data_IF_571404560513
#
_entry.id   IF_571404560513
#
_cell.length_a   1.000
_cell.length_b   1.000
_cell.length_c   1.000
_cell.angle_alpha   90.00
_cell.angle_beta   90.00
_cell.angle_gamma   90.00
#
_symmetry.space_group_name_H-M   'P 1'
#
loop_
_entity.id
_entity.type
_entity.pdbx_description
1 polymer ?
#
# COMPACT_ATOMS: atom_id res chain seq x y z
N UNK A 1 22.10 8.54 -8.39
CA UNK A 1 21.63 8.05 -7.27
C UNK A 1 21.31 6.58 -8.20
N UNK A 2 21.64 5.58 -7.49
CA UNK A 2 21.13 4.10 -7.54
C UNK A 2 20.01 4.08 -6.44
N UNK A 3 19.65 4.37 -5.77
CA UNK A 3 18.59 4.63 -5.05
C UNK A 3 16.88 4.83 -5.20
N UNK A 4 17.76 6.42 -5.64
CA UNK A 4 16.32 7.27 -6.70
C UNK A 4 15.91 6.03 -7.96
N UNK A 5 16.56 5.30 -8.71
CA UNK A 5 16.43 4.86 -9.58
C UNK A 5 15.70 3.54 -9.27
N UNK A 6 15.79 2.96 -8.27
CA UNK A 6 15.59 1.65 -7.97
C UNK A 6 14.07 1.63 -7.44
N UNK A 7 13.58 2.76 -6.83
CA UNK A 7 12.70 3.44 -6.03
C UNK A 7 11.58 3.72 -7.19
N UNK A 8 12.09 4.18 -8.48
CA UNK A 8 11.17 4.31 -9.45
C UNK A 8 10.15 2.87 -9.90
N UNK A 9 9.01 3.24 -9.64
CA UNK A 9 7.91 2.36 -9.88
C UNK A 9 7.11 2.65 -11.23
N UNK A 10 7.25 3.65 -12.22
CA UNK A 10 6.63 4.02 -12.93
C UNK A 10 7.07 3.03 -14.59
N UNK A 11 6.34 3.48 -15.33
CA UNK A 11 6.60 2.53 -16.84
C UNK A 11 8.16 2.73 -17.09
N UNK A 12 8.55 3.62 -16.72
CA UNK A 12 9.60 3.80 -16.89
C UNK A 12 11.35 3.16 -16.03
N UNK A 13 10.69 2.55 -14.87
CA UNK A 13 11.66 1.58 -14.38
C UNK A 13 12.18 0.72 -14.79
N UNK A 14 13.67 1.47 -14.37
CA UNK A 14 14.87 0.73 -15.49
C UNK A 14 14.89 -1.00 -15.17
N UNK A 15 15.11 -1.57 -16.03
CA UNK A 15 15.43 -3.15 -16.56
C UNK A 15 16.49 -3.76 -15.48
N UNK A 16 17.33 -3.02 -14.57
CA UNK A 16 18.15 -3.69 -13.71
C UNK A 16 17.65 -3.87 -12.65
N UNK A 17 16.43 -2.87 -11.91
CA UNK A 17 15.84 -3.15 -10.82
C UNK A 17 14.72 -4.23 -10.71
N UNK A 18 14.41 -4.84 -11.68
CA UNK A 18 13.66 -5.61 -11.57
C UNK A 18 14.08 -7.01 -11.37
N UNK A 19 15.86 -6.82 -12.14
CA UNK A 19 16.55 -7.92 -11.74
C UNK A 19 16.80 -7.94 -10.41
N UNK A 20 16.98 -7.07 -9.19
CA UNK A 20 17.17 -6.67 -7.91
C UNK A 20 16.69 -7.33 -7.49
N UNK A 21 15.63 -6.97 -7.54
CA UNK A 21 13.85 -7.14 -6.42
C UNK A 21 13.96 -8.86 -6.49
N UNK A 22 14.81 -9.54 -7.41
CA UNK A 22 14.48 -11.31 -7.65
C UNK A 22 16.08 -11.33 -6.65
N UNK A 23 17.27 -10.69 -6.69
CA UNK A 23 18.35 -10.85 -5.89
C UNK A 23 17.95 -10.07 -4.16
N UNK A 24 17.11 -9.42 -4.14
CA UNK A 24 16.66 -9.26 -2.78
C UNK A 24 16.25 -10.38 -2.26
N UNK A 25 14.65 -10.52 -2.85
CA UNK A 25 14.22 -12.18 -2.45
C UNK A 25 14.84 -13.08 -2.08
N UNK A 26 15.52 -13.69 -2.98
CA UNK A 26 16.58 -14.48 -2.34
C UNK A 26 17.34 -14.05 -1.17
N UNK A 27 17.72 -12.81 -0.98
CA UNK A 27 18.84 -12.58 0.37
C UNK A 27 17.65 -12.49 1.83
N UNK A 28 16.11 -12.24 1.63
CA UNK A 28 15.41 -11.82 2.71
C UNK A 28 16.18 -12.35 3.96
N UNK A 29 15.89 -11.32 5.07
CA UNK A 29 16.30 -12.19 6.20
C UNK A 29 14.78 -12.63 6.71
N UNK A 30 15.46 -13.85 7.73
CA UNK A 30 14.10 -14.54 8.64
C UNK A 30 13.61 -13.70 9.82
N UNK A 31 13.85 -12.40 10.04
CA UNK A 31 13.63 -11.79 11.27
C UNK A 31 12.42 -11.32 10.83
N UNK A 32 11.96 -11.24 9.53
CA UNK A 32 10.19 -11.25 9.26
C UNK A 32 9.69 -12.77 9.22
N UNK A 33 10.37 -13.70 9.89
CA UNK A 33 9.40 -15.31 9.61
C UNK A 33 10.43 -15.55 8.20
N UNK A 34 9.76 -16.71 7.95
CA UNK A 34 9.85 -17.64 6.56
C UNK A 34 9.00 -17.06 5.77
N UNK A 35 9.67 -16.10 4.69
CA UNK A 35 9.09 -15.54 4.01
C UNK A 35 8.91 -15.92 2.78
N UNK A 36 7.51 -16.40 2.13
CA UNK A 36 7.41 -17.04 1.42
C UNK A 36 7.83 -16.06 -0.07
N UNK A 37 8.53 -16.52 -1.70
CA UNK A 37 8.87 -15.79 -2.48
C UNK A 37 8.13 -15.20 -3.00
N UNK A 38 7.04 -16.14 -3.69
CA UNK A 38 5.45 -15.00 -4.27
C UNK A 38 4.82 -13.95 -3.52
N UNK A 39 5.14 -13.75 -1.98
CA UNK A 39 5.06 -12.96 -1.24
C UNK A 39 5.39 -11.65 -1.28
N UNK A 40 7.03 -11.35 -1.49
CA UNK A 40 8.15 -10.60 -1.96
C UNK A 40 7.56 -9.88 -3.23
N UNK A 41 7.55 -8.53 -2.99
CA UNK A 41 7.32 -8.02 -4.34
C UNK A 41 8.44 -7.19 -4.31
N UNK A 42 8.61 -5.55 -3.28
CA UNK A 42 10.15 -4.78 -2.87
C UNK A 42 9.63 -4.46 -1.53
N UNK A 43 10.83 -4.86 -1.24
CA UNK A 43 11.48 -4.51 0.26
C UNK A 43 10.95 -3.24 1.10
N UNK A 44 10.86 -2.15 0.11
CA UNK A 44 10.74 -0.67 0.59
C UNK A 44 9.05 -0.57 0.77
N UNK A 45 7.95 -1.34 0.38
CA UNK A 45 6.89 -0.94 0.37
C UNK A 45 6.32 -2.78 1.30
N UNK A 46 7.23 -3.33 2.03
CA UNK A 46 7.04 -4.50 2.84
C UNK A 46 7.83 -4.30 4.08
N UNK A 47 7.27 -5.48 5.36
CA UNK A 47 8.29 -5.12 6.28
C UNK A 47 9.10 -6.36 6.03
N UNK A 48 9.72 -6.66 5.39
CA UNK A 48 10.60 -7.47 5.28
C UNK A 48 11.89 -6.98 4.73
N UNK A 49 13.28 -7.39 4.99
CA UNK A 49 14.43 -6.92 4.26
C UNK A 49 15.47 -7.88 3.80
N UNK A 50 16.13 -7.69 2.86
CA UNK A 50 17.44 -8.18 2.80
C UNK A 50 18.64 -8.37 3.90
N UNK A 51 19.63 -9.74 3.47
CA UNK A 51 20.09 -9.55 4.49
C UNK A 51 21.61 -8.41 3.63
N UNK A 52 21.90 -7.98 5.03
CA UNK A 52 23.22 -6.84 4.54
C UNK A 52 24.33 -7.10 5.05
N UNK A 53 24.43 -7.52 6.04
CA UNK A 53 25.91 -8.50 6.72
C UNK A 53 26.85 -8.59 6.04
N UNK A 54 27.87 -9.18 6.60
CA UNK A 54 29.39 -9.62 6.34
C UNK A 54 29.14 -11.04 5.86
N UNK A 55 28.03 -11.80 6.44
CA UNK A 55 27.65 -13.07 6.12
C UNK A 55 26.76 -13.33 4.49
N UNK A 56 26.31 -12.17 4.13
CA UNK A 56 25.35 -12.17 3.10
C UNK A 56 26.17 -12.44 2.16
N UNK A 57 25.58 -12.58 0.61
CA UNK A 57 26.46 -13.25 -0.36
C UNK A 57 25.65 -11.74 -1.31
N UNK A 58 24.53 -11.57 -1.04
CA UNK A 58 24.65 -10.23 -1.99
C UNK A 58 25.97 -9.24 -2.41
N UNK A 59 25.28 -9.49 -3.98
CA UNK A 59 26.61 -7.78 -4.17
C UNK A 59 26.91 -6.62 -3.43
N UNK A 60 28.27 -6.60 -3.46
CA UNK A 60 28.47 -5.35 -2.55
C UNK A 60 27.90 -3.77 -3.11
N UNK A 61 28.05 -3.26 -4.56
CA UNK A 61 26.82 -2.26 -4.84
C UNK A 61 25.65 -2.36 -3.97
N UNK A 62 24.80 -3.65 -3.88
CA UNK A 62 23.78 -3.83 -3.68
C UNK A 62 23.45 -3.72 -1.89
N UNK A 63 24.24 -4.15 -1.45
CA UNK A 63 24.54 -3.32 0.23
C UNK A 63 24.91 -2.28 0.63
N UNK A 64 25.39 -1.40 -0.54
CA UNK A 64 25.61 -0.41 -0.35
C UNK A 64 24.64 0.52 -0.89
N UNK A 65 23.76 0.23 -1.81
CA UNK A 65 22.71 0.80 -1.79
C UNK A 65 21.85 0.76 -0.89
N UNK A 66 20.91 -0.32 -0.06
CA UNK A 66 20.35 -0.62 0.38
C UNK A 66 21.08 0.32 2.26
N UNK A 67 22.52 0.21 2.20
CA UNK A 67 22.46 1.01 3.54
C UNK A 67 22.83 2.25 3.31
N UNK A 68 22.70 2.67 2.19
CA UNK A 68 22.65 4.31 2.07
C UNK A 68 21.39 4.56 1.99
N UNK A 69 20.34 4.10 1.80
CA UNK A 69 18.80 4.33 1.49
C UNK A 69 18.74 3.97 3.56
N UNK A 70 19.07 2.58 4.02
CA UNK A 70 18.68 3.06 5.54
C UNK A 70 19.24 4.00 6.34
N UNK A 71 20.94 4.31 6.07
CA UNK A 71 21.56 5.54 6.45
C UNK A 71 20.50 6.83 6.66
N UNK A 72 20.04 6.92 5.37
CA UNK A 72 19.21 8.22 4.93
C UNK A 72 17.68 8.03 5.25
N UNK A 73 17.53 6.79 6.21
CA UNK A 73 15.77 7.02 6.38
C UNK A 73 15.26 6.73 5.54
N UNK A 74 15.63 6.33 4.05
CA UNK A 74 14.27 6.12 3.16
C UNK A 74 13.19 4.91 3.52
N UNK A 75 12.46 5.08 3.56
CA UNK A 75 10.98 5.24 3.24
C UNK A 75 9.62 5.35 2.24
N UNK A 76 8.82 4.79 2.45
CA UNK A 76 7.37 4.68 1.08
C UNK A 76 6.65 5.58 2.88
N UNK A 77 6.87 7.44 2.81
CA UNK A 77 6.11 7.58 3.94
C UNK A 77 4.80 8.78 3.40
N UNK A 78 3.98 8.27 2.55
CA UNK A 78 2.89 9.38 1.97
C UNK A 78 2.31 9.74 3.20
N UNK A 79 1.93 11.42 3.08
CA UNK A 79 0.85 11.59 4.00
C UNK A 79 -0.18 11.43 3.90
N UNK A 80 -0.87 11.76 2.57
CA UNK A 80 -1.82 10.96 2.79
C UNK A 80 -2.24 10.02 0.57
N UNK A 81 -2.70 9.19 1.50
CA UNK A 81 -3.00 8.30 -0.22
C UNK A 81 -4.20 8.18 -0.82
N UNK A 82 -4.15 8.64 -1.85
CA UNK A 82 -5.51 8.30 -3.43
C UNK A 82 -5.70 6.60 -2.72
N UNK A 83 -7.27 6.60 -3.56
CA UNK A 83 -7.50 5.09 -3.32
C UNK A 83 -6.47 4.21 -4.45
N UNK A 84 -6.47 5.21 -5.32
CA UNK A 84 -5.47 4.31 -6.63
C UNK A 84 -4.12 3.61 -6.18
N UNK A 85 -3.72 5.04 -5.12
CA UNK A 85 -1.98 4.34 -4.58
C UNK A 85 -2.44 3.20 -3.31
N UNK A 86 -3.76 3.26 -2.69
CA UNK A 86 -3.58 2.37 -1.56
C UNK A 86 -3.74 0.68 -2.39
N UNK A 87 -4.07 0.75 -3.48
CA UNK A 87 -4.82 -0.51 -4.56
C UNK A 87 -3.30 -0.88 -5.20
N UNK A 88 -2.45 -0.60 -4.91
CA UNK A 88 -1.44 -0.80 -5.67
C UNK A 88 -0.10 -1.52 -4.51
N UNK A 89 -0.56 -1.31 -2.89
CA UNK A 89 0.39 -2.04 -1.93
C UNK A 89 0.42 -3.22 -1.89
N UNK A 90 1.43 -3.74 -1.77
CA UNK A 90 1.95 -5.26 -1.72
C UNK A 90 0.91 -5.78 -0.29
N UNK A 91 0.12 -6.70 -0.34
CA UNK A 91 -0.72 -7.10 0.76
C UNK A 91 -0.37 -7.96 1.89
N UNK A 92 0.83 -8.70 1.53
CA UNK A 92 1.98 -9.62 2.31
C UNK A 92 2.65 -9.03 2.69
N UNK A 93 2.89 -9.35 4.18
CA UNK A 93 4.01 -8.28 4.71
C UNK A 93 3.52 -6.86 4.53
N UNK A 94 2.24 -6.38 4.66
CA UNK A 94 2.04 -4.80 4.42
C UNK A 94 2.71 -3.92 5.26
N UNK A 95 3.40 -2.49 4.71
CA UNK A 95 3.99 -1.39 6.10
C UNK A 95 2.77 -1.22 7.08
N UNK A 96 1.55 -1.66 6.79
CA UNK A 96 0.46 -1.24 7.87
C UNK A 96 0.27 -2.31 9.05
N UNK A 97 1.06 -3.37 8.72
CA UNK A 97 0.45 -4.98 9.22
C UNK A 97 0.34 -4.75 10.43
N UNK A 98 -0.81 -5.25 11.36
CA UNK A 98 -0.77 -5.58 12.67
C UNK A 98 -0.24 -6.93 13.09
N UNK A 99 -0.13 -7.63 13.98
CA UNK A 99 0.61 -8.64 14.46
C UNK A 99 -0.42 -9.73 14.15
N UNK A 100 -1.90 -9.47 14.20
CA UNK A 100 -3.18 -10.65 13.06
C UNK A 100 -2.44 -10.90 12.09
N UNK A 101 -2.58 -9.69 10.88
CA UNK A 101 -1.74 -9.60 9.36
C UNK A 101 -0.88 -10.34 9.42
N UNK A 102 0.28 -10.63 10.11
CA UNK A 102 1.65 -11.23 10.04
C UNK A 102 1.30 -12.74 10.29
N UNK A 103 0.19 -12.85 11.34
CA UNK A 103 0.13 -14.41 11.38
C UNK A 103 -1.00 -14.79 10.00
N UNK A 104 -1.46 -14.25 9.59
CA UNK A 104 -2.06 -14.60 8.05
C UNK A 104 -1.28 -14.77 7.03
N UNK A 105 -0.16 -14.23 6.95
CA UNK A 105 0.34 -14.05 5.81
C UNK A 105 1.18 -15.97 5.27
N UNK A 106 1.44 -16.43 6.45
CA UNK A 106 1.71 -18.13 6.05
C UNK A 106 0.67 -19.08 6.52
N UNK A 107 -0.58 -18.32 7.22
CA UNK A 107 -1.53 -19.38 7.33
C UNK A 107 -2.18 -20.08 5.95
N UNK A 108 -3.07 -21.65 5.89
CA UNK A 108 -3.26 -22.03 4.69
C UNK A 108 -4.21 -21.61 3.58
N UNK A 109 -5.45 -20.32 4.37
CA UNK A 109 -5.92 -19.62 3.59
C UNK A 109 -5.17 -18.55 2.95
N UNK A 110 -3.99 -17.63 3.47
CA UNK A 110 -2.89 -17.18 2.65
C UNK A 110 -2.10 -17.98 1.55
N UNK A 111 -2.08 -19.10 2.01
CA UNK A 111 -1.14 -19.73 0.85
C UNK A 111 -1.65 -20.33 0.14
N UNK A 112 -3.34 -20.29 -0.11
CA UNK A 112 -4.15 -20.44 -0.95
C UNK A 112 -4.28 -19.19 -1.71
N UNK A 113 -4.75 -17.99 -1.34
CA UNK A 113 -4.71 -16.68 -1.94
C UNK A 113 -3.92 -16.30 -3.14
N UNK A 114 -2.28 -16.46 -2.08
CA UNK A 114 -0.74 -16.49 -3.69
C UNK A 114 -0.98 -17.65 -4.47
N UNK A 115 -0.88 -19.11 -4.10
CA UNK A 115 -1.02 -19.93 -4.94
C UNK A 115 -2.47 -19.95 -6.05
N UNK A 116 -3.53 -20.04 -5.73
CA UNK A 116 -4.48 -20.60 -6.47
C UNK A 116 -5.31 -18.94 -6.71
N UNK A 117 -4.93 -18.10 -6.50
CA UNK A 117 -5.94 -17.04 -6.73
C UNK A 117 -5.10 -15.62 -7.02
N UNK A 118 -3.38 -16.05 -7.21
CA UNK A 118 -2.32 -14.97 -8.01
C UNK A 118 -2.55 -13.38 -6.61
N UNK A 119 -2.77 -13.95 -5.43
CA UNK A 119 -3.32 -12.24 -4.76
C UNK A 119 -1.43 -11.94 -4.42
N UNK A 120 -1.60 -10.59 -4.73
CA UNK A 120 0.02 -10.24 -4.08
C UNK A 120 -0.85 -8.35 -3.81
N UNK A 121 -1.60 -8.05 -4.47
CA UNK A 121 -1.49 -6.61 -4.03
C UNK A 121 -3.07 -6.10 -3.34
N UNK A 122 -3.25 -5.11 -2.88
CA UNK A 122 -4.52 -4.85 -1.60
C UNK A 122 -5.77 -4.89 -2.75
N UNK A 123 -5.25 -4.12 -3.92
CA UNK A 123 -7.02 -4.77 -5.20
C UNK A 123 -7.12 -6.20 -5.13
N UNK A 124 -6.32 -6.84 -5.35
CA UNK A 124 -6.45 -8.44 -5.78
C UNK A 124 -7.90 -9.01 -4.89
N UNK A 125 -7.62 -8.47 -3.64
CA UNK A 125 -8.07 -8.75 -2.64
C UNK A 125 -9.96 -8.10 -2.75
N UNK A 126 -10.00 -6.90 -3.83
CA UNK A 126 -11.25 -6.27 -3.46
C UNK A 126 -12.47 -7.58 -4.22
N UNK A 127 -12.20 -7.96 -5.57
CA UNK A 127 -12.95 -8.85 -6.40
C UNK A 127 -13.67 -10.14 -5.81
N UNK A 128 -12.74 -10.90 -4.91
CA UNK A 128 -12.92 -11.89 -3.80
C UNK A 128 -13.83 -10.95 -2.95
N UNK A 129 -13.60 -10.30 -2.08
CA UNK A 129 -13.90 -9.81 -0.73
C UNK A 129 -16.02 -9.67 -1.33
N UNK A 130 -15.56 -8.71 -2.93
CA UNK A 130 -16.73 -8.10 -3.22
C UNK A 130 -18.10 -9.17 -4.20
N UNK A 131 -17.62 -10.73 -4.06
CA UNK A 131 -18.04 -11.41 -4.54
C UNK A 131 -19.67 -12.07 -4.18
N UNK A 132 -20.32 -11.80 -4.89
CA UNK A 132 -21.93 -11.58 -4.93
C UNK A 132 -22.70 -13.29 -3.97
N UNK A 133 -22.13 -14.35 -4.51
CA UNK A 133 -22.77 -15.44 -3.48
C UNK A 133 -21.56 -15.68 -2.19
N UNK A 134 -20.89 -14.58 -1.78
CA UNK A 134 -20.80 -14.82 0.06
C UNK A 134 -21.29 -13.29 0.76
N UNK A 135 -22.00 -12.43 -0.31
CA UNK A 135 -22.31 -11.21 0.36
C UNK A 135 -24.21 -11.78 0.68
N UNK A 136 -24.59 -12.55 -0.53
CA UNK A 136 -25.47 -13.02 0.22
C UNK A 136 -26.21 -14.39 0.79
N UNK A 137 -25.04 -14.82 1.25
CA UNK A 137 -25.18 -15.41 2.23
C UNK A 137 -25.00 -14.97 3.42
N UNK A 138 -24.88 -13.75 3.64
CA UNK A 138 -24.47 -13.12 4.63
C UNK A 138 -25.58 -12.05 4.92
N UNK A 139 -26.94 -11.99 3.86
CA UNK A 139 -27.53 -11.50 4.19
C UNK A 139 -28.81 -11.94 4.39
N UNK A 140 -29.00 -13.65 4.25
CA UNK A 140 -29.80 -14.68 5.30
C UNK A 140 -29.52 -15.27 6.15
N UNK A 141 -28.70 -14.66 7.05
CA UNK A 141 -28.10 -15.18 8.47
C UNK A 141 -26.80 -15.52 8.60
N UNK A 142 -26.29 -16.26 9.59
CA UNK A 142 -25.14 -16.85 9.87
C UNK A 142 -25.18 -18.01 9.03
N UNK A 143 -25.80 -18.00 8.20
CA UNK A 143 -25.44 -19.74 7.70
C UNK A 143 -24.20 -19.83 6.75
N UNK A 144 -23.52 -21.07 7.13
CA UNK A 144 -22.22 -21.27 7.06
C UNK A 144 -22.48 -21.58 4.76
N UNK A 145 -21.29 -20.84 4.53
CA UNK A 145 -21.75 -20.83 3.05
C UNK A 145 -21.60 -22.25 2.29
N UNK A 146 -22.46 -22.74 1.68
CA UNK A 146 -22.12 -24.24 0.90
C UNK A 146 -21.16 -24.54 0.46
N UNK A 147 -20.22 -25.43 0.86
CA UNK A 147 -18.88 -26.23 0.37
C UNK A 147 -18.93 -25.87 -1.27
N UNK A 148 -20.26 -25.96 -2.11
CA UNK A 148 -20.00 -26.04 -3.50
C UNK A 148 -20.83 -25.26 -4.21
N UNK A 149 -20.55 -23.92 -3.62
CA UNK A 149 -21.13 -22.49 -5.06
C UNK A 149 -21.01 -23.15 -6.42
N UNK A 150 -21.87 -23.26 -6.97
CA UNK A 150 -22.11 -23.41 -8.41
C UNK A 150 -21.94 -22.00 -9.30
N UNK A 151 -21.42 -21.10 -8.59
CA UNK A 151 -21.41 -19.42 -9.52
C UNK A 151 -20.25 -19.81 -10.41
N UNK A 152 -20.24 -19.41 -11.23
CA UNK A 152 -18.83 -18.98 -12.12
C UNK A 152 -17.55 -19.20 -11.87
N UNK A 153 -17.02 -18.22 -10.50
CA UNK A 153 -16.43 -17.67 -10.20
C UNK A 153 -16.10 -18.52 -9.42
N UNK A 154 -16.47 -19.20 -8.57
CA UNK A 154 -16.31 -20.70 -7.66
C UNK A 154 -15.80 -21.98 -8.40
N UNK A 155 -16.54 -21.96 -9.17
CA UNK A 155 -16.37 -23.38 -10.31
C UNK A 155 -15.06 -22.97 -11.28
N UNK A 156 -14.34 -21.73 -11.39
CA UNK A 156 -13.16 -21.56 -11.92
C UNK A 156 -12.07 -21.15 -10.94
N UNK A 157 -12.30 -20.85 -9.98
CA UNK A 157 -11.29 -21.24 -8.56
C UNK A 157 -10.99 -22.12 -8.50
N UNK A 158 -12.07 -23.47 -8.53
CA UNK A 158 -11.77 -24.73 -8.35
C UNK A 158 -11.14 -25.18 -9.28
N UNK A 159 -10.69 -25.10 -10.68
CA UNK A 159 -10.28 -25.41 -11.65
C UNK A 159 -8.86 -24.89 -11.59
N UNK A 160 -8.70 -23.88 -10.82
CA UNK A 160 -7.55 -23.34 -10.41
C UNK A 160 -6.49 -23.94 -8.94
N UNK A 161 -7.45 -24.95 -8.32
CA UNK A 161 -7.21 -26.00 -7.59
C UNK A 161 -7.44 -25.34 -6.42
N UNK A 162 -8.27 -24.41 -6.37
CA UNK A 162 -8.69 -23.73 -4.85
C UNK A 162 -10.08 -24.94 -4.71
N UNK A 163 -9.62 -25.24 -3.00
CA UNK A 163 -11.11 -26.59 -2.40
C UNK A 163 -11.95 -26.01 -2.18
N UNK A 164 -11.73 -24.64 -1.36
CA UNK A 164 -12.64 -23.82 -0.71
C UNK A 164 -12.83 -21.65 -1.06
N UNK A 165 -13.14 -21.85 -2.16
CA UNK A 165 -13.59 -20.30 -2.98
C UNK A 165 -14.13 -19.37 -1.80
N UNK A 166 -15.63 -19.69 -1.47
CA UNK A 166 -15.80 -19.06 -0.19
C UNK A 166 -15.43 -18.57 0.78
N UNK A 167 -14.28 -19.65 1.29
CA UNK A 167 -13.55 -18.99 2.21
C UNK A 167 -12.60 -18.35 2.07
N UNK A 168 -11.71 -18.69 1.12
CA UNK A 168 -10.78 -17.85 0.90
C UNK A 168 -11.87 -16.21 0.26
N UNK A 169 -12.73 -15.90 0.01
CA UNK A 169 -13.57 -15.01 -0.33
C UNK A 169 -13.55 -13.99 0.99
N UNK A 170 -13.97 -14.59 2.20
CA UNK A 170 -14.13 -14.66 3.57
C UNK A 170 -12.85 -14.21 4.57
N UNK A 171 -11.87 -14.80 4.15
CA UNK A 171 -10.35 -14.96 4.29
C UNK A 171 -9.84 -13.67 3.88
N UNK A 172 -9.97 -13.14 2.48
CA UNK A 172 -9.80 -12.05 2.06
C UNK A 172 -10.67 -10.76 2.48
N UNK A 173 -11.67 -10.52 2.69
CA UNK A 173 -12.53 -9.48 3.66
C UNK A 173 -11.76 -9.38 4.97
N UNK A 174 -11.47 -10.51 5.78
CA UNK A 174 -11.11 -10.67 6.96
C UNK A 174 -9.29 -9.85 6.88
N UNK A 175 -8.42 -10.40 5.87
CA UNK A 175 -7.05 -9.76 5.24
C UNK A 175 -7.45 -7.49 5.31
N UNK A 176 -8.43 -7.96 4.53
CA UNK A 176 -8.22 -5.85 4.77
C UNK A 176 -9.02 -5.20 5.91
N UNK A 177 -9.38 -5.91 6.80
CA UNK A 177 -9.98 -5.38 7.95
C UNK A 177 -8.76 -5.19 8.88
N UNK A 178 -7.96 -6.27 8.38
CA UNK A 178 -6.64 -6.08 9.63
C UNK A 178 -5.49 -4.83 9.20
N UNK A 179 -6.20 -4.28 7.62
CA UNK A 179 -4.71 -2.71 7.14
C UNK A 179 -5.57 -1.76 7.90
N UNK A 180 -4.44 -1.13 8.53
CA UNK A 180 -4.74 -0.10 9.09
C UNK A 180 -5.60 1.17 8.67
N UNK A 181 -6.56 2.28 8.75
CA UNK A 181 -6.89 3.08 8.32
C UNK A 181 -6.22 3.75 7.26
N UNK A 182 -5.14 4.55 7.63
CA UNK A 182 -3.95 4.95 6.62
C UNK A 182 -3.82 4.06 5.04
N UNK A 183 -3.57 3.01 5.31
CA UNK A 183 -3.67 2.20 4.24
C UNK A 183 -4.78 1.53 3.38
N UNK A 184 -6.01 1.41 4.23
CA UNK A 184 -6.87 0.86 3.54
C UNK A 184 -7.98 1.31 2.44
N UNK A 185 -8.32 0.76 1.59
CA UNK A 185 -8.61 0.75 0.31
C UNK A 185 -9.78 1.60 0.76
N UNK A 186 -11.02 1.33 1.62
CA UNK A 186 -12.15 1.97 1.33
C UNK A 186 -11.91 3.16 2.30
N UNK A 187 -10.98 3.40 2.83
CA UNK A 187 -10.54 4.33 3.91
C UNK A 187 -10.33 5.89 3.12
N UNK A 188 -11.51 6.67 2.74
CA UNK A 188 -11.44 7.73 2.42
C UNK A 188 -10.21 8.51 2.74
N UNK A 189 -9.30 9.99 2.62
CA UNK A 189 -8.58 10.59 3.08
C UNK A 189 -9.26 11.59 3.48
N UNK A 190 -8.84 12.35 3.88
CA UNK A 190 -9.86 13.50 4.98
C UNK A 190 -9.75 14.53 4.51
N UNK A 191 -10.66 14.97 3.73
CA UNK A 191 -11.09 16.62 3.24
C UNK A 191 -9.97 17.14 4.28
N UNK A 192 -8.96 18.14 4.02
CA UNK A 192 -8.50 19.06 4.22
C UNK A 192 -8.36 20.16 3.32
N UNK A 193 -9.08 20.71 2.67
CA UNK A 193 -9.05 21.79 1.71
C UNK A 193 -8.41 22.53 1.20
N UNK A 194 -7.37 21.65 1.24
CA UNK A 194 -5.70 22.08 0.80
C UNK A 194 -5.55 22.06 -1.10
N UNK A 195 -6.78 20.79 -1.36
CA UNK A 195 -6.10 20.64 -2.69
C UNK A 195 -7.19 22.06 -3.82
N UNK A 196 -6.26 22.23 -4.86
CA UNK A 196 -7.26 23.32 -5.27
C UNK A 196 -7.98 23.00 -6.23
N UNK A 197 -9.23 23.48 -6.52
CA UNK A 197 -10.31 23.14 -7.29
C UNK A 197 -10.09 23.56 -8.85
N UNK A 198 -10.68 22.47 -9.72
CA UNK A 198 -10.43 22.28 -11.21
C UNK A 198 -10.05 23.42 -11.85
N UNK A 199 -11.16 24.77 -11.66
CA UNK A 199 -10.82 26.29 -11.91
C UNK A 199 -10.00 27.05 -11.20
N UNK A 200 -8.96 26.36 -10.53
CA UNK A 200 -7.98 27.00 -9.88
C UNK A 200 -6.62 26.08 -10.48
N UNK A 201 -6.82 24.90 -11.04
CA UNK A 201 -5.84 24.24 -11.46
C UNK A 201 -5.66 25.09 -13.24
N UNK A 202 -6.97 25.27 -13.65
CA UNK A 202 -6.86 25.35 -14.84
C UNK A 202 -6.37 26.94 -15.21
N UNK A 203 -6.51 27.92 -14.19
CA UNK A 203 -6.02 29.32 -13.89
C UNK A 203 -4.59 28.94 -13.48
N UNK A 204 -3.63 28.08 -13.18
CA UNK A 204 -2.34 27.95 -12.66
C UNK A 204 -1.96 27.50 -14.19
N UNK A 205 -2.70 26.42 -14.87
CA UNK A 205 -1.89 26.27 -16.44
C UNK A 205 -2.38 27.13 -17.25
N UNK A 206 -3.18 27.93 -17.51
CA UNK A 206 -3.12 28.97 -18.19
C UNK A 206 -1.78 30.38 -17.83
N UNK A 207 -2.01 30.33 -16.60
CA UNK A 207 -0.73 31.62 -15.75
C UNK A 207 0.82 31.28 -16.15
N UNK A 208 0.79 29.83 -16.40
CA UNK A 208 2.25 29.18 -16.26
C UNK A 208 2.42 29.27 -18.16
N UNK A 209 1.91 28.81 -18.96
CA UNK A 209 1.68 29.66 -20.04
C UNK A 209 2.11 30.94 -20.40
N UNK A 210 1.80 31.47 -19.81
CA UNK A 210 1.82 33.22 -19.94
C UNK A 210 3.39 33.91 -19.03
N UNK A 211 3.58 32.93 -17.85
CA UNK A 211 4.17 33.79 -17.31
C UNK A 211 3.86 34.12 -16.11
N UNK A 212 3.17 34.02 -15.50
CA UNK A 212 1.81 35.01 -14.62
C UNK A 212 2.09 34.17 -13.22
N UNK A 213 1.41 35.04 -12.20
CA UNK A 213 1.71 34.53 -11.21
C UNK A 213 0.94 32.98 -11.17
N UNK A 214 1.35 32.13 -10.21
CA UNK A 214 0.44 30.86 -9.70
C UNK A 214 0.37 30.95 -8.01
N UNK A 215 -0.91 30.76 -8.46
CA UNK A 215 -1.58 30.12 -7.30
C UNK A 215 -0.88 28.64 -6.67
N UNK A 216 0.25 29.44 -5.35
CA UNK A 216 0.32 27.74 -4.58
C UNK A 216 -0.76 26.67 -4.29
N UNK A 217 -0.40 25.85 -4.80
CA UNK A 217 -0.76 24.02 -4.40
C UNK A 217 -0.36 23.34 -3.05
N UNK A 218 -1.07 23.85 -2.48
CA UNK A 218 -1.02 23.29 -0.59
C UNK A 218 -1.51 22.03 -0.88
N UNK A 219 -1.48 20.83 -2.24
CA UNK A 219 -2.07 19.51 -2.13
C UNK A 219 -0.49 18.49 -1.27
N UNK A 220 -0.89 17.86 -0.31
CA UNK A 220 -0.38 16.79 0.40
C UNK A 220 -1.36 15.29 0.07
N UNK A 221 -2.63 15.81 -0.98
CA UNK A 221 -2.87 14.42 -1.49
C UNK A 221 -1.86 13.82 -2.48
N UNK A 222 -1.13 13.17 -2.09
CA UNK A 222 -0.49 12.08 -3.55
C UNK A 222 -1.36 11.04 -4.46
N UNK A 223 -2.22 11.95 -5.41
CA UNK A 223 -2.81 11.12 -6.44
C UNK A 223 -1.44 10.79 -7.29
N UNK A 224 -0.63 11.38 -7.11
CA UNK A 224 0.85 10.69 -7.91
C UNK A 224 1.11 9.03 -8.07
N UNK A 225 1.96 8.63 -8.52
CA UNK A 225 2.44 7.24 -8.15
C UNK A 225 3.37 6.93 -6.98
N UNK A 226 3.12 5.85 -6.60
CA UNK A 226 3.63 5.46 -5.54
C UNK A 226 5.10 6.05 -5.48
N UNK A 227 6.25 5.86 -6.25
CA UNK A 227 7.26 6.05 -6.65
C UNK A 227 7.76 7.73 -5.92
N UNK A 228 6.45 8.83 -6.06
CA UNK A 228 6.30 9.88 -5.59
C UNK A 228 6.19 10.03 -4.21
N UNK A 229 5.83 8.98 -3.61
CA UNK A 229 5.62 8.78 -2.26
C UNK A 229 6.80 8.22 -1.11
N UNK A 230 7.86 7.99 -1.98
CA UNK A 230 8.89 7.94 -1.05
C UNK A 230 10.17 9.40 -0.30
N UNK A 231 10.03 8.70 0.47
CA UNK A 231 10.57 10.16 1.40
C UNK A 231 12.17 10.26 2.12
N UNK A 232 13.31 10.68 1.95
CA UNK A 232 14.25 10.35 2.98
C UNK A 232 14.22 11.32 4.27
N UNK A 233 15.03 10.87 5.61
CA UNK A 233 15.04 11.41 6.50
C UNK A 233 13.29 11.22 7.40
N UNK A 234 12.93 10.28 7.31
CA UNK A 234 11.68 9.92 7.68
C UNK A 234 12.12 9.67 9.11
N UNK A 235 11.25 10.11 10.07
CA UNK A 235 11.06 9.60 11.49
C UNK A 235 10.01 8.06 11.23
N UNK A 236 10.73 7.00 11.54
CA UNK A 236 10.37 5.44 11.20
C UNK A 236 8.60 5.18 12.29
N UNK A 237 8.70 5.98 13.24
CA UNK A 237 7.91 5.71 13.54
C UNK A 237 6.69 6.72 13.02
N UNK A 238 6.52 7.28 12.17
CA UNK A 238 5.51 8.09 11.18
C UNK A 238 4.59 7.35 10.34
N UNK A 239 5.13 5.71 10.30
CA UNK A 239 4.49 4.76 9.56
C UNK A 239 3.25 4.34 10.43
N UNK A 240 3.31 4.45 11.74
CA UNK A 240 2.39 4.16 12.81
C UNK A 240 1.57 5.36 13.45
N UNK A 241 2.07 5.77 12.92
CA UNK A 241 1.05 7.66 13.28
C UNK A 241 0.23 7.83 12.26
N UNK A 242 -0.97 8.12 12.15
CA UNK A 242 -1.93 9.07 11.49
C UNK A 242 -1.40 10.49 10.81
N UNK A 243 -1.45 10.91 9.88
CA UNK A 243 -0.98 12.16 9.93
C UNK A 243 -1.62 13.21 10.75
N UNK A 244 -1.06 14.15 10.93
CA UNK A 244 -1.75 15.37 11.55
C UNK A 244 -2.67 15.82 11.06
N UNK A 245 -4.09 15.72 11.26
CA UNK A 245 -5.31 16.03 10.60
C UNK A 245 -5.54 17.44 11.02
N UNK A 246 -6.05 17.92 9.73
CA UNK A 246 -6.80 19.10 10.57
C UNK A 246 -8.23 18.89 10.58
N UNK A 247 -8.66 19.44 11.88
CA UNK A 247 -10.13 19.54 12.21
C UNK A 247 -10.62 20.41 11.24
N UNK A 248 -11.84 19.56 10.70
CA UNK A 248 -12.92 20.40 9.95
C UNK A 248 -13.07 21.87 10.72
N UNK A 249 -12.78 22.82 10.32
CA UNK A 249 -13.81 24.12 10.78
C UNK A 249 -15.13 24.18 11.09
N UNK A 250 -15.38 23.49 12.56
CA UNK A 250 -16.14 23.79 13.10
C UNK A 250 -16.35 25.18 12.91
N UNK A 251 -18.05 26.11 13.17
CA UNK A 251 -18.56 27.10 13.37
C UNK A 251 -17.18 28.41 13.92
N UNK A 252 -17.03 29.25 12.63
CA UNK A 252 -16.17 30.65 12.70
C UNK A 252 -15.94 30.64 14.72
N UNK A 253 -15.05 30.56 14.78
CA UNK A 253 -14.82 31.32 16.32
C UNK A 253 -14.64 32.49 16.10
N UNK A 254 -15.17 34.01 16.74
CA UNK A 254 -15.13 35.27 16.16
C UNK A 254 -13.67 35.50 16.88
N UNK A 255 -13.00 35.89 15.75
CA UNK A 255 -12.16 36.89 15.29
C UNK A 255 -11.28 37.10 17.08
N UNK A 256 -10.92 36.84 17.51
CA UNK A 256 -10.05 37.52 18.93
C UNK A 256 -9.51 39.04 18.61
N UNK A 257 -9.89 39.71 18.93
CA UNK A 257 -9.62 41.07 18.63
C UNK A 257 -8.34 41.48 19.30
N UNK A 258 -7.38 41.47 18.84
CA UNK A 258 -5.95 41.93 19.00
C UNK A 258 -5.82 43.66 18.87
N UNK A 259 -6.00 44.10 20.23
CA UNK A 259 -5.10 45.25 20.40
C UNK A 259 -4.14 45.46 20.43
N UNK A 260 -2.98 46.07 18.95
CA UNK A 260 -2.04 45.91 19.00
C UNK A 260 -1.66 47.50 19.84
N UNK A 261 -1.13 47.47 20.98
CA UNK A 261 -0.62 48.87 21.55
C UNK A 261 0.70 49.89 20.90
#
# INVERSE_FOLDING_TARGET
MWVKRYLDLSPARPMWAWAVDVLLSRHATSDAGAINTKAQVNSFLQSWSPAVGARSTLPRYLKSMLLTAKKHDVSFAAIKLSRKSKHRLPIWYHLGSVRKLRAMNNSPGGKCLRDNHSVQYVADLLPLRDRGCVLQVNWQGPARPPPDCPCPACVGDRDQGCRHPQRCCLYAAALLEQIRPKWHPDADAQADGLTLTSRRKEKNRVALSKGEDLIFDPTVTSDEPLEESFRAFVDPAAHDRPPAIRRRAGRTVEQERRTVY
#
